data_IF_944295610300
#
_entry.id   IF_944295610300
#
_cell.length_a   1.000
_cell.length_b   1.000
_cell.length_c   1.000
_cell.angle_alpha   90.00
_cell.angle_beta   90.00
_cell.angle_gamma   90.00
#
_symmetry.space_group_name_H-M   'P 1'
#
loop_
_entity.id
_entity.type
_entity.pdbx_description
1 polymer ?
#
# COMPACT_ATOMS: atom_id res chain seq x y z
N UNK A 1 -13.14 -18.11 8.21
CA UNK A 1 -12.32 -17.34 7.14
C UNK A 1 -13.14 -15.67 6.55
N UNK A 2 -12.79 -14.91 6.58
CA UNK A 2 -13.15 -13.55 6.35
C UNK A 2 -13.46 -13.53 4.18
N UNK A 3 -14.66 -12.97 4.38
CA UNK A 3 -14.87 -13.65 3.28
C UNK A 3 -14.63 -11.79 2.32
N UNK A 4 -14.13 -11.76 1.33
CA UNK A 4 -13.29 -9.97 0.36
C UNK A 4 -14.19 -9.81 -0.59
N UNK A 5 -14.61 -9.11 -1.09
CA UNK A 5 -14.78 -8.66 -2.57
C UNK A 5 -13.61 -7.61 -2.93
N UNK A 6 -12.98 -7.53 -4.17
CA UNK A 6 -12.44 -6.78 -4.59
C UNK A 6 -13.09 -5.83 -5.82
N UNK A 7 -12.97 -4.32 -5.50
CA UNK A 7 -13.39 -3.58 -6.46
C UNK A 7 -12.31 -3.01 -7.29
N UNK A 8 -12.02 -3.05 -8.29
CA UNK A 8 -11.13 -2.37 -9.23
C UNK A 8 -10.29 -3.74 -9.61
N UNK A 9 -9.68 -4.53 -10.75
CA UNK A 9 -8.28 -5.15 -10.98
C UNK A 9 -7.29 -4.71 -11.64
N UNK A 10 -7.41 -3.55 -11.32
CA UNK A 10 -5.91 -3.02 -11.34
C UNK A 10 -4.69 -3.86 -11.22
N UNK A 11 -3.52 -3.24 -10.99
CA UNK A 11 -2.43 -3.45 -10.59
C UNK A 11 -2.35 -4.08 -8.96
N UNK A 12 -3.46 -3.13 -7.89
CA UNK A 12 -3.65 -3.37 -6.37
C UNK A 12 -4.42 -4.69 -6.27
N UNK A 13 -5.52 -4.33 -7.06
CA UNK A 13 -6.83 -5.13 -6.88
C UNK A 13 -6.07 -7.06 -7.34
N UNK A 14 -5.61 -6.82 -8.19
CA UNK A 14 -4.99 -8.24 -8.40
C UNK A 14 -3.94 -8.85 -7.66
N UNK A 15 -2.82 -7.86 -6.89
CA UNK A 15 -1.73 -8.28 -5.95
C UNK A 15 -2.61 -8.38 -4.38
N UNK A 16 -3.49 -7.61 -4.04
CA UNK A 16 -4.21 -8.09 -2.93
C UNK A 16 -5.22 -9.66 -2.87
N UNK A 17 -5.73 -9.77 -4.29
CA UNK A 17 -6.44 -11.17 -4.93
C UNK A 17 -5.10 -12.24 -5.11
N UNK A 18 -3.66 -11.54 -5.46
CA UNK A 18 -2.87 -12.78 -5.05
C UNK A 18 -2.23 -13.30 -3.80
N UNK A 19 -1.99 -12.25 -2.70
CA UNK A 19 -1.76 -12.19 -1.68
C UNK A 19 -2.60 -13.23 -0.88
N UNK A 20 -3.69 -13.03 -1.26
CA UNK A 20 -5.73 -13.49 -0.15
C UNK A 20 -4.71 -15.12 -0.52
N UNK A 21 -4.63 -15.82 -1.55
CA UNK A 21 -4.53 -16.89 -2.19
C UNK A 21 -3.06 -17.97 -1.17
N UNK A 22 -2.22 -17.00 -0.83
CA UNK A 22 -1.37 -17.40 0.14
C UNK A 22 -1.78 -17.56 1.53
N UNK A 23 -2.85 -17.15 2.20
CA UNK A 23 -3.49 -16.88 3.53
C UNK A 23 -4.54 -18.00 3.84
N UNK A 24 -4.42 -18.28 4.72
CA UNK A 24 -5.43 -19.12 5.15
C UNK A 24 -6.66 -18.52 6.01
N UNK A 25 -6.45 -17.10 6.10
CA UNK A 25 -7.25 -16.27 7.09
C UNK A 25 -8.81 -15.33 6.42
N UNK A 26 -8.05 -15.57 5.20
CA UNK A 26 -8.53 -14.67 3.81
C UNK A 26 -9.32 -15.14 2.81
N UNK A 27 -10.50 -15.09 2.25
CA UNK A 27 -10.95 -16.35 1.06
C UNK A 27 -11.67 -14.50 0.12
N UNK A 28 -11.11 -14.56 -1.15
CA UNK A 28 -11.65 -13.60 -1.96
C UNK A 28 -13.01 -14.23 -2.90
N UNK A 29 -14.20 -13.69 -2.61
CA UNK A 29 -15.59 -14.21 -3.25
C UNK A 29 -15.95 -13.68 -3.82
N UNK A 30 -15.28 -12.46 -3.83
CA UNK A 30 -16.03 -11.73 -5.15
C UNK A 30 -15.08 -10.90 -6.08
N UNK A 31 -14.96 -10.22 -7.12
CA UNK A 31 -14.72 -9.78 -7.84
C UNK A 31 -15.29 -8.41 -8.77
N UNK A 32 -14.77 -7.56 -9.51
CA UNK A 32 -15.50 -6.35 -9.66
C UNK A 32 -14.91 -5.61 -10.76
N UNK A 33 -15.43 -5.62 -11.96
CA UNK A 33 -14.11 -4.75 -12.69
C UNK A 33 -15.24 -4.32 -14.23
N UNK A 34 -15.74 -3.45 -14.62
CA UNK A 34 -16.30 -2.96 -15.60
C UNK A 34 -15.79 -2.70 -16.82
N UNK A 35 -14.52 -2.77 -16.89
CA UNK A 35 -13.32 -2.67 -18.08
C UNK A 35 -13.25 -3.97 -18.60
N UNK A 36 -13.28 -4.88 -18.05
CA UNK A 36 -12.80 -6.80 -18.32
C UNK A 36 -13.60 -7.34 -18.86
N UNK A 37 -13.36 -8.41 -19.39
CA UNK A 37 -14.23 -9.49 -19.63
C UNK A 37 -13.61 -10.94 -18.77
N UNK A 38 -14.42 -11.85 -18.73
CA UNK A 38 -13.77 -13.18 -17.72
C UNK A 38 -12.59 -13.31 -18.54
N UNK A 39 -12.33 -13.51 -19.34
CA UNK A 39 -11.13 -14.32 -20.07
C UNK A 39 -9.96 -13.20 -19.86
N UNK A 40 -10.34 -12.32 -20.51
CA UNK A 40 -8.92 -11.23 -19.95
C UNK A 40 -8.82 -10.98 -18.33
N UNK A 41 -9.28 -11.04 -17.60
CA UNK A 41 -9.33 -11.04 -16.31
C UNK A 41 -8.26 -12.13 -15.98
N UNK A 42 -9.00 -13.42 -16.47
CA UNK A 42 -7.78 -14.69 -16.18
C UNK A 42 -6.50 -14.56 -16.68
N UNK A 43 -6.53 -14.09 -17.85
CA UNK A 43 -5.20 -13.52 -18.06
C UNK A 43 -4.13 -12.59 -17.44
N UNK A 44 -4.82 -11.64 -16.98
CA UNK A 44 -3.95 -10.31 -15.96
C UNK A 44 -3.91 -11.22 -14.96
N UNK A 45 -4.88 -11.93 -13.88
CA UNK A 45 -4.57 -12.79 -13.51
C UNK A 45 -2.88 -13.99 -13.54
N UNK A 46 -3.12 -14.21 -14.33
CA UNK A 46 -1.97 -15.49 -15.11
C UNK A 46 -0.58 -14.93 -15.21
N UNK A 47 -0.51 -14.10 -15.37
CA UNK A 47 0.12 -13.22 -16.20
C UNK A 47 0.88 -12.15 -15.31
N UNK A 48 1.76 -12.03 -15.20
CA UNK A 48 2.37 -10.64 -14.05
C UNK A 48 3.98 -10.20 -14.81
N UNK A 49 4.34 -9.33 -15.36
CA UNK A 49 5.91 -8.92 -15.65
C UNK A 49 7.19 -8.75 -13.96
N UNK A 50 6.58 -8.46 -13.16
CA UNK A 50 7.22 -8.38 -11.78
C UNK A 50 7.04 -9.83 -11.10
N UNK A 51 5.93 -10.00 -10.94
CA UNK A 51 5.57 -10.60 -9.73
C UNK A 51 5.53 -12.50 -10.48
N UNK A 52 5.43 -12.26 -11.84
CA UNK A 52 5.44 -13.39 -12.50
C UNK A 52 4.35 -14.33 -12.95
N UNK A 53 4.09 -15.67 -12.58
CA UNK A 53 2.86 -16.50 -12.77
C UNK A 53 1.92 -16.47 -11.65
N UNK A 54 0.98 -16.77 -11.89
CA UNK A 54 0.20 -17.02 -10.81
C UNK A 54 0.39 -18.93 -10.27
N UNK A 55 0.72 -18.90 -9.33
CA UNK A 55 1.00 -20.02 -8.29
C UNK A 55 -0.85 -20.79 -7.84
N UNK A 56 -1.87 -20.98 -9.23
CA UNK A 56 -2.74 -21.56 -9.11
C UNK A 56 -3.02 -21.84 -10.14
N UNK A 57 -4.60 -22.62 -10.45
CA UNK A 57 -5.99 -22.68 -10.89
C UNK A 57 -6.67 -21.52 -11.41
N UNK A 58 -6.78 -20.68 -12.55
CA UNK A 58 -7.84 -19.94 -12.94
C UNK A 58 -8.87 -20.10 -14.33
N UNK A 59 -10.14 -20.51 -14.10
CA UNK A 59 -10.63 -21.19 -15.26
C UNK A 59 -11.95 -20.57 -15.24
N UNK A 60 -12.35 -20.20 -16.72
CA UNK A 60 -13.75 -19.81 -17.19
C UNK A 60 -14.84 -21.08 -17.53
N UNK A 61 -15.63 -21.41 -16.47
CA UNK A 61 -16.06 -22.42 -16.82
C UNK A 61 -17.88 -21.82 -16.71
N UNK A 62 -17.90 -21.81 -18.07
CA UNK A 62 -19.84 -21.63 -18.51
C UNK A 62 -19.72 -20.06 -18.11
N UNK A 63 -19.10 -19.48 -18.38
CA UNK A 63 -19.20 -17.94 -18.08
C UNK A 63 -18.94 -17.58 -16.76
N UNK A 64 -18.03 -18.66 -15.57
CA UNK A 64 -18.08 -18.41 -14.48
C UNK A 64 -16.92 -18.38 -14.13
N UNK A 65 -16.09 -17.75 -13.17
CA UNK A 65 -14.65 -17.89 -12.51
C UNK A 65 -14.58 -18.93 -11.56
N UNK A 66 -13.42 -19.63 -11.87
CA UNK A 66 -12.78 -20.41 -10.90
C UNK A 66 -11.29 -20.15 -10.62
N UNK A 67 -11.37 -20.07 -9.52
CA UNK A 67 -9.81 -20.29 -8.87
C UNK A 67 -9.69 -21.80 -7.22
N UNK A 68 -8.46 -21.75 -8.36
CA UNK A 68 -8.26 -23.48 -7.60
C UNK A 68 -9.26 -24.49 -6.96
N UNK A 69 -10.54 -24.46 -8.38
CA UNK A 69 -11.90 -25.27 -8.16
C UNK A 69 -12.91 -24.71 -7.33
N UNK A 70 -12.30 -23.44 -6.94
CA UNK A 70 -13.78 -22.52 -6.26
C UNK A 70 -14.11 -21.75 -6.54
N UNK A 71 -15.66 -21.26 -7.19
CA UNK A 71 -16.21 -20.14 -7.00
C UNK A 71 -16.00 -19.15 -7.08
N UNK A 72 -15.70 -17.77 -7.59
CA UNK A 72 -15.59 -16.52 -7.15
C UNK A 72 -16.65 -15.67 -7.99
N UNK A 73 -17.51 -14.55 -7.66
CA UNK A 73 -18.30 -14.28 -8.44
C UNK A 73 -17.73 -13.24 -9.12
N UNK A 74 -17.90 -12.95 -10.43
CA UNK A 74 -17.56 -12.32 -10.90
C UNK A 74 -18.79 -11.19 -11.43
N UNK A 75 -18.47 -9.68 -11.22
CA UNK A 75 -19.40 -8.12 -11.50
C UNK A 75 -18.53 -7.49 -12.52
N UNK A 76 -19.61 -7.08 -13.63
CA UNK A 76 -18.90 -6.09 -14.36
C UNK A 76 -19.74 -4.27 -13.83
N UNK A 77 -20.26 -4.18 -12.82
CA UNK A 77 -20.84 -2.89 -12.65
C UNK A 77 -20.12 -1.74 -12.46
N UNK A 78 -20.68 -0.21 -12.96
CA UNK A 78 -19.63 0.61 -13.17
C UNK A 78 -20.33 1.84 -11.81
N UNK A 79 -21.53 1.19 -11.42
CA UNK A 79 -21.89 1.94 -9.66
C UNK A 79 -21.54 1.25 -8.70
N UNK A 80 -20.94 1.20 -7.99
CA UNK A 80 -20.81 0.24 -6.13
C UNK A 80 -22.01 0.16 -6.09
N UNK A 81 -22.86 1.14 -6.14
CA UNK A 81 -24.33 0.76 -5.20
C UNK A 81 -24.86 -0.39 -5.60
N UNK A 82 -24.37 -0.82 -7.32
CA UNK A 82 -25.09 -1.75 -7.58
C UNK A 82 -24.73 -3.07 -7.74
N UNK A 83 -23.28 -3.24 -7.27
CA UNK A 83 -22.39 -4.66 -6.99
C UNK A 83 -23.07 -5.05 -5.77
N UNK A 84 -23.64 -6.45 -6.73
CA UNK A 84 -24.00 -7.65 -5.27
C UNK A 84 -23.06 -8.11 -4.46
N UNK A 85 -22.22 -7.61 -3.49
CA UNK A 85 -21.47 -8.08 -2.61
C UNK A 85 -22.26 -8.87 -1.62
N UNK A 86 -23.74 -8.38 -1.26
CA UNK A 86 -24.17 -9.15 0.01
C UNK A 86 -24.14 -10.67 -0.53
N UNK A 87 -24.77 -10.77 -1.84
CA UNK A 87 -25.23 -11.95 -2.56
C UNK A 87 -24.40 -12.75 -3.01
N UNK A 88 -23.22 -12.21 -3.35
CA UNK A 88 -21.35 -13.01 -3.55
C UNK A 88 -20.82 -13.69 -1.88
N UNK A 89 -21.60 -13.05 -0.92
CA UNK A 89 -21.09 -13.46 0.45
C UNK A 89 -20.05 -12.98 0.83
N UNK A 90 -19.71 -11.50 0.24
CA UNK A 90 -18.77 -10.61 0.51
C UNK A 90 -18.81 -9.32 2.04
N UNK A 91 -18.24 -9.77 2.82
CA UNK A 91 -18.26 -8.55 4.27
C UNK A 91 -17.60 -7.52 3.69
N UNK A 92 -16.13 -7.97 3.82
CA UNK A 92 -15.41 -6.66 3.24
C UNK A 92 -15.10 -6.33 1.71
N UNK A 93 -14.94 -5.05 1.68
CA UNK A 93 -14.46 -4.66 -0.19
C UNK A 93 -13.71 -4.56 -0.03
N UNK A 94 -12.60 -4.54 -0.52
CA UNK A 94 -11.41 -3.47 -1.18
C UNK A 94 -11.76 -3.10 -2.62
N UNK A 95 -11.51 -1.33 -2.43
CA UNK A 95 -11.78 -0.48 -3.27
C UNK A 95 -10.31 0.04 -4.00
N UNK A 96 -9.58 -0.95 -5.18
CA UNK A 96 -9.00 -0.42 -5.74
C UNK A 96 -8.66 0.51 -7.06
N UNK A 97 -10.30 0.61 -7.37
CA UNK A 97 -10.16 1.78 -8.42
C UNK A 97 -9.62 2.81 -8.29
N UNK A 98 -8.98 3.58 -7.47
CA UNK A 98 -8.47 5.02 -6.94
C UNK A 98 -9.40 5.88 -7.21
N UNK A 99 -10.96 5.82 -7.93
CA UNK A 99 -11.86 6.86 -7.91
C UNK A 99 -13.03 7.10 -6.58
N UNK A 100 -13.09 5.75 -6.11
CA UNK A 100 -14.08 6.39 -5.04
C UNK A 100 -13.31 6.35 -3.75
N UNK A 101 -12.60 7.34 -3.54
CA UNK A 101 -11.46 7.67 -2.28
C UNK A 101 -11.97 8.43 -1.11
N UNK A 102 -13.38 8.60 -1.19
CA UNK A 102 -13.95 9.55 0.17
C UNK A 102 -14.97 8.21 0.80
N UNK A 103 -15.53 8.77 1.90
CA UNK A 103 -16.52 8.11 2.80
C UNK A 103 -17.83 7.62 1.92
N UNK A 104 -18.15 8.78 1.56
CA UNK A 104 -19.33 9.10 0.73
C UNK A 104 -19.56 8.28 -0.53
N UNK A 105 -18.64 8.19 -1.47
CA UNK A 105 -18.23 7.06 -2.46
C UNK A 105 -18.07 5.82 -2.24
N UNK A 106 -16.89 6.05 -1.27
CA UNK A 106 -16.68 4.32 -1.02
C UNK A 106 -17.89 3.29 0.03
N UNK A 107 -18.53 4.52 0.91
CA UNK A 107 -19.63 4.17 1.25
C UNK A 107 -21.07 3.06 -0.04
N UNK A 108 -20.74 3.25 -1.15
CA UNK A 108 -21.73 3.01 -1.72
C UNK A 108 -21.66 1.46 -1.92
N UNK A 109 -20.56 1.26 -1.87
CA UNK A 109 -20.25 -0.30 -1.54
C UNK A 109 -21.59 -1.15 -0.05
N UNK A 110 -21.57 -0.08 0.78
CA UNK A 110 -22.36 -0.76 1.81
C UNK A 110 -24.36 -1.13 1.15
N UNK A 111 -24.16 -0.21 0.22
CA UNK A 111 -25.59 -0.08 -0.51
C UNK A 111 -25.58 -1.86 -1.47
N UNK A 112 -24.65 -2.30 -1.73
CA UNK A 112 -24.10 -3.39 -2.32
C UNK A 112 -24.15 -4.81 -1.40
N UNK A 113 -23.98 -4.69 0.03
CA UNK A 113 -24.16 -5.31 0.73
C UNK A 113 -23.21 -5.44 1.81
N UNK A 114 -21.91 -5.23 0.74
CA UNK A 114 -21.13 -4.59 2.55
C UNK A 114 -21.33 -4.64 3.40
N UNK A 115 -20.54 -5.20 4.64
CA UNK A 115 -20.37 -4.49 6.16
C UNK A 115 -18.95 -3.51 6.14
N UNK A 116 -18.14 -3.80 5.53
CA UNK A 116 -16.76 -2.89 5.59
C UNK A 116 -16.26 -2.91 4.18
N UNK A 117 -15.49 -1.12 4.24
CA UNK A 117 -14.72 -1.29 2.93
C UNK A 117 -13.32 -0.68 3.41
N UNK A 118 -12.51 -1.26 2.44
CA UNK A 118 -11.05 -0.30 2.66
C UNK A 118 -10.70 0.00 1.89
N UNK A 119 -10.24 1.37 1.74
CA UNK A 119 -9.75 2.22 0.23
C UNK A 119 -8.30 1.78 0.12
N UNK A 120 -7.60 1.75 -1.02
CA UNK A 120 -6.33 1.16 -0.86
C UNK A 120 -6.12 2.48 -1.56
N UNK A 121 -6.24 3.41 -1.25
CA UNK A 121 -5.57 4.87 -1.63
C UNK A 121 -5.71 5.79 -0.17
N UNK A 122 -5.05 6.60 -0.20
CA UNK A 122 -5.11 7.91 0.64
C UNK A 122 -6.31 8.37 0.55
N UNK A 123 -6.88 8.81 1.66
CA UNK A 123 -8.59 9.41 1.40
C UNK A 123 -8.35 10.72 2.29
N UNK A 124 -9.36 11.59 1.90
CA UNK A 124 -8.99 12.99 2.37
C UNK A 124 -9.71 13.08 3.87
N UNK A 125 -11.11 12.02 3.75
CA UNK A 125 -11.98 12.06 4.73
C UNK A 125 -12.45 10.91 5.46
N UNK A 126 -11.86 9.38 5.21
CA UNK A 126 -12.04 8.37 5.73
C UNK A 126 -10.84 8.08 6.87
N UNK A 127 -10.81 7.23 7.72
CA UNK A 127 -9.71 7.50 8.67
C UNK A 127 -8.56 6.22 8.18
N UNK A 128 -7.37 6.94 8.33
CA UNK A 128 -6.53 6.02 7.45
C UNK A 128 -5.63 5.39 8.83
N UNK A 129 -5.41 4.24 8.68
CA UNK A 129 -4.63 3.23 9.33
C UNK A 129 -3.44 2.78 8.47
N UNK A 130 -2.22 2.39 9.00
CA UNK A 130 -1.26 2.08 9.17
C UNK A 130 -0.86 0.54 9.88
N UNK A 131 -0.35 -0.27 9.72
CA UNK A 131 -0.30 -1.63 9.97
C UNK A 131 1.10 -1.60 11.05
N UNK A 132 1.13 -1.62 12.44
CA UNK A 132 2.12 -1.20 13.71
C UNK A 132 2.16 0.22 13.96
N UNK A 133 1.43 0.84 13.17
CA UNK A 133 1.59 2.37 14.08
C UNK A 133 0.43 2.90 14.63
N UNK A 134 -0.81 3.11 14.42
CA UNK A 134 -2.52 3.24 14.88
C UNK A 134 -4.11 2.62 14.55
N UNK A 135 -3.15 0.78 14.35
CA UNK A 135 -4.38 -0.30 14.19
C UNK A 135 -5.29 -0.12 15.67
N UNK A 136 -4.71 0.35 16.76
CA UNK A 136 -5.38 0.11 18.24
C UNK A 136 -6.04 1.68 17.89
N UNK A 137 -6.57 2.57 17.20
CA UNK A 137 -7.21 3.93 17.36
C UNK A 137 -8.67 3.17 15.94
N UNK A 138 -8.60 2.16 15.50
CA UNK A 138 -10.04 1.70 14.96
C UNK A 138 -11.00 1.10 15.64
N UNK A 139 -12.24 1.73 15.62
CA UNK A 139 -13.66 1.04 15.77
C UNK A 139 -14.44 0.45 15.49
N UNK A 140 -15.07 -0.65 15.86
CA UNK A 140 -15.97 -1.29 15.02
C UNK A 140 -17.19 -0.40 14.11
N UNK A 141 -17.58 0.82 14.83
CA UNK A 141 -18.54 1.66 13.99
C UNK A 141 -17.92 2.24 12.89
N UNK A 142 -15.95 2.20 12.37
CA UNK A 142 -15.64 2.41 11.42
C UNK A 142 -15.85 1.85 10.00
N UNK A 143 -16.90 1.94 9.13
CA UNK A 143 -17.38 1.10 8.22
C UNK A 143 -16.85 1.24 6.91
N UNK A 144 -16.01 2.90 6.76
CA UNK A 144 -15.11 2.94 5.62
C UNK A 144 -13.45 3.42 6.57
N UNK A 145 -12.56 2.21 6.00
CA UNK A 145 -11.66 3.29 6.03
C UNK A 145 -10.30 3.01 4.80
N UNK A 146 -8.94 3.68 5.21
CA UNK A 146 -8.26 3.88 4.50
C UNK A 146 -6.62 2.89 4.72
N UNK A 147 -6.20 2.42 3.81
CA UNK A 147 -4.75 1.67 4.13
C UNK A 147 -4.00 2.78 4.07
N UNK A 148 -4.29 3.87 3.86
CA UNK A 148 -3.30 5.14 3.47
C UNK A 148 -2.60 4.60 1.88
N UNK A 149 -1.77 5.19 1.66
CA UNK A 149 -0.51 5.04 0.51
C UNK A 149 0.57 3.93 0.59
N UNK A 150 1.26 3.22 -0.22
CA UNK A 150 1.99 2.13 0.26
C UNK A 150 3.67 3.30 0.66
N UNK A 151 3.90 4.28 0.14
CA UNK A 151 4.93 5.40 0.64
C UNK A 151 4.62 5.94 2.14
N UNK A 152 3.78 5.86 2.32
CA UNK A 152 2.95 6.58 3.87
C UNK A 152 3.46 5.07 4.60
N UNK A 153 2.91 3.99 4.20
CA UNK A 153 3.12 2.62 4.70
C UNK A 153 4.71 2.22 5.18
N UNK A 154 5.57 2.67 4.41
CA UNK A 154 7.02 2.65 4.36
C UNK A 154 7.29 3.90 5.71
N UNK A 155 7.77 5.15 5.39
CA UNK A 155 7.74 6.19 6.25
C UNK A 155 7.19 6.52 7.36
N UNK A 156 5.40 6.27 7.64
CA UNK A 156 5.34 5.69 8.92
C UNK A 156 6.21 5.06 9.96
N UNK A 157 6.08 3.22 9.54
CA UNK A 157 7.26 2.50 10.84
C UNK A 157 8.02 3.24 11.30
N UNK A 158 9.42 3.32 10.06
CA UNK A 158 10.29 4.45 10.58
C UNK A 158 10.44 5.55 11.18
N UNK A 159 9.08 6.52 10.79
CA UNK A 159 9.20 7.53 11.48
C UNK A 159 8.78 7.48 12.86
N UNK A 160 7.82 6.69 13.00
CA UNK A 160 7.18 6.07 14.56
C UNK A 160 8.49 5.91 15.46
N UNK A 161 9.93 4.50 15.16
CA UNK A 161 10.76 4.48 15.82
C UNK A 161 11.69 5.44 16.38
N UNK A 162 11.89 6.46 15.24
CA UNK A 162 12.71 7.28 14.78
C UNK A 162 12.13 8.65 16.19
N UNK A 163 10.95 8.97 16.08
CA UNK A 163 9.88 9.25 16.50
C UNK A 163 10.28 9.22 18.66
N UNK A 164 9.64 7.85 18.75
CA UNK A 164 9.57 7.61 19.81
C UNK A 164 11.03 7.55 20.98
N UNK A 165 12.47 6.93 20.12
CA UNK A 165 13.10 6.80 20.60
C UNK A 165 14.17 8.58 20.68
N UNK A 166 14.11 9.18 19.53
CA UNK A 166 15.08 9.96 19.58
C UNK A 166 14.35 11.45 19.59
N UNK A 167 12.81 11.52 19.45
CA UNK A 167 11.53 12.70 18.88
C UNK A 167 12.28 13.29 17.38
N UNK A 168 11.34 13.98 16.26
CA UNK A 168 11.65 14.05 15.38
C UNK A 168 11.27 15.47 15.81
N UNK A 169 12.26 16.86 15.27
CA UNK A 169 11.78 18.00 14.97
C UNK A 169 11.06 18.65 13.99
N UNK A 170 11.73 18.34 12.89
CA UNK A 170 11.74 18.17 11.29
C UNK A 170 11.85 17.35 10.19
N UNK A 171 11.28 17.22 9.13
CA UNK A 171 12.04 16.21 8.61
C UNK A 171 11.78 16.74 6.81
N UNK A 172 12.37 16.05 6.17
CA UNK A 172 11.97 15.68 4.19
C UNK A 172 12.26 14.77 3.71
N UNK A 173 11.37 14.41 3.48
CA UNK A 173 11.01 12.85 2.87
C UNK A 173 11.61 12.97 1.13
N UNK A 174 12.22 12.04 0.78
CA UNK A 174 12.20 12.21 -1.12
C UNK A 174 12.01 10.59 -0.93
N UNK A 175 11.07 10.16 -2.21
CA UNK A 175 11.24 9.24 -2.63
C UNK A 175 11.24 8.73 -3.80
N UNK A 176 12.09 8.11 -4.06
CA UNK A 176 12.63 7.69 -5.65
C UNK A 176 11.55 6.50 -5.66
N UNK A 177 10.59 6.71 -6.37
CA UNK A 177 9.54 5.46 -7.00
C UNK A 177 9.22 5.13 -8.20
N UNK A 178 9.42 3.39 -8.08
CA UNK A 178 8.76 2.95 -9.52
C UNK A 178 7.84 3.59 -10.30
N UNK A 179 7.28 3.18 -11.41
CA UNK A 179 6.61 3.58 -12.48
C UNK A 179 5.37 3.16 -12.05
N UNK A 180 4.19 3.86 -12.27
CA UNK A 180 3.10 3.55 -11.66
C UNK A 180 1.87 3.50 -13.02
N UNK A 181 0.92 3.25 -12.93
CA UNK A 181 0.24 2.70 -14.91
C UNK A 181 -0.49 4.31 -14.68
N UNK A 182 -0.63 5.74 -14.24
CA UNK A 182 -0.60 7.02 -13.81
C UNK A 182 0.52 7.39 -14.92
N UNK A 183 1.31 7.57 -14.96
CA UNK A 183 2.77 7.59 -15.68
C UNK A 183 2.62 7.38 -17.14
N UNK A 184 2.76 7.82 -18.28
CA UNK A 184 2.98 7.93 -19.35
C UNK A 184 4.27 6.81 -20.06
N UNK A 185 3.95 6.05 -21.38
CA UNK A 185 4.64 5.08 -21.62
C UNK A 185 5.50 6.34 -22.78
N UNK A 186 5.04 7.19 -23.56
CA UNK A 186 5.31 7.99 -24.73
C UNK A 186 5.20 9.56 -23.91
N UNK A 187 5.68 10.47 -24.17
CA UNK A 187 5.11 11.97 -23.82
C UNK A 187 3.25 12.25 -24.44
N UNK A 188 2.65 12.40 -23.67
CA UNK A 188 1.30 12.65 -24.08
C UNK A 188 0.46 13.36 -23.14
N UNK A 189 -0.71 14.20 -23.49
CA UNK A 189 -1.27 15.26 -22.59
C UNK A 189 -1.38 14.89 -20.78
N UNK A 190 -1.73 15.86 -20.12
CA UNK A 190 -1.68 15.78 -18.87
C UNK A 190 -2.65 17.28 -18.58
N UNK A 191 -3.53 17.23 -18.20
CA UNK A 191 -3.85 18.63 -17.64
C UNK A 191 -3.48 19.29 -16.20
N UNK A 192 -3.13 18.23 -14.86
CA UNK A 192 -3.13 18.60 -14.25
C UNK A 192 -1.75 18.48 -13.60
N UNK A 193 -0.79 17.86 -13.89
CA UNK A 193 0.39 17.31 -14.02
C UNK A 193 1.58 17.72 -15.23
N UNK A 194 2.35 18.45 -15.36
CA UNK A 194 2.59 18.49 -17.13
C UNK A 194 3.75 17.44 -17.50
N UNK A 195 4.74 17.01 -16.01
CA UNK A 195 5.87 16.28 -15.80
C UNK A 195 5.30 15.08 -15.92
N UNK A 196 3.98 14.80 -15.15
CA UNK A 196 3.52 13.37 -15.31
C UNK A 196 2.82 12.82 -16.89
N UNK A 197 3.10 14.31 -17.77
CA UNK A 197 2.77 13.85 -19.01
C UNK A 197 3.67 13.57 -19.87
N UNK A 198 5.22 13.36 -19.24
CA UNK A 198 6.06 13.05 -20.03
C UNK A 198 6.57 11.47 -19.88
N UNK A 199 7.20 10.77 -20.71
CA UNK A 199 7.49 9.40 -21.04
C UNK A 199 8.25 8.81 -19.69
N UNK A 200 8.23 8.35 -19.11
CA UNK A 200 8.82 7.47 -17.70
C UNK A 200 9.91 6.60 -18.49
N UNK A 201 9.97 6.16 -19.43
CA UNK A 201 10.99 5.16 -19.99
C UNK A 201 12.36 5.72 -19.74
N UNK A 202 12.55 7.29 -19.81
CA UNK A 202 13.96 7.61 -20.39
C UNK A 202 14.19 9.24 -19.27
N UNK A 203 13.22 9.03 -18.42
CA UNK A 203 13.19 10.28 -17.42
C UNK A 203 13.22 10.08 -16.42
N UNK A 204 13.97 10.83 -15.35
CA UNK A 204 13.64 10.75 -13.70
C UNK A 204 12.45 12.32 -13.74
N UNK A 205 11.55 11.82 -13.06
CA UNK A 205 10.14 12.67 -13.06
C UNK A 205 10.03 13.19 -11.46
N UNK A 206 10.34 14.27 -11.59
CA UNK A 206 9.70 14.73 -10.19
C UNK A 206 8.28 15.13 -9.83
N UNK A 207 7.88 14.63 -8.69
CA UNK A 207 5.73 14.80 -8.72
C UNK A 207 6.11 15.02 -6.83
N UNK A 208 5.20 15.83 -6.75
CA UNK A 208 3.80 15.75 -5.57
C UNK A 208 3.48 14.49 -5.03
N UNK A 209 3.99 14.70 -3.52
CA UNK A 209 3.23 13.77 -2.85
C UNK A 209 2.72 14.14 -1.46
N UNK A 210 1.38 13.26 -0.96
CA UNK A 210 0.75 13.47 0.28
C UNK A 210 1.39 12.85 1.35
N UNK A 211 2.52 11.48 0.75
CA UNK A 211 2.59 10.81 2.11
C UNK A 211 2.86 11.38 3.12
N UNK A 212 4.30 12.09 3.23
CA UNK A 212 4.93 12.33 4.40
C UNK A 212 3.56 13.15 5.37
N UNK A 213 2.97 14.51 4.58
CA UNK A 213 1.94 14.96 5.13
C UNK A 213 0.81 13.94 6.12
N UNK A 214 0.43 12.83 5.42
CA UNK A 214 -0.24 11.41 5.63
C UNK A 214 0.14 10.88 7.09
N UNK A 215 1.59 10.91 7.65
CA UNK A 215 1.94 10.42 8.62
C UNK A 215 1.48 10.81 9.56
N UNK A 216 1.08 12.55 9.94
CA UNK A 216 0.67 13.50 10.56
C UNK A 216 -0.65 13.04 10.92
N UNK A 217 -1.26 12.25 10.44
CA UNK A 217 -2.57 11.62 10.47
C UNK A 217 -2.73 10.65 11.08
N UNK A 218 -1.68 9.87 10.68
CA UNK A 218 -1.42 8.17 11.63
C UNK A 218 0.02 8.28 12.87
N UNK A 219 0.61 9.21 12.80
CA UNK A 219 0.90 9.82 14.38
C UNK A 219 0.79 11.39 14.21
N UNK A 220 -0.20 11.57 15.23
CA UNK A 220 -0.26 13.02 15.66
C UNK A 220 0.46 14.08 15.78
N UNK A 221 1.57 13.09 16.67
CA UNK A 221 2.86 14.06 16.86
C UNK A 221 3.77 14.86 16.05
N UNK A 222 3.49 14.15 14.94
CA UNK A 222 4.24 14.04 13.82
C UNK A 222 3.53 15.44 12.96
N UNK A 223 2.40 15.80 13.20
CA UNK A 223 1.48 16.81 12.33
C UNK A 223 1.93 17.88 11.99
N UNK A 224 2.41 18.01 10.54
CA UNK A 224 3.45 19.13 10.40
C UNK A 224 4.56 19.45 10.40
N UNK A 225 5.14 18.16 11.13
CA UNK A 225 7.13 18.06 10.85
C UNK A 225 7.13 17.63 9.85
N UNK A 226 6.80 16.97 9.03
CA UNK A 226 7.01 15.72 7.85
C UNK A 226 6.41 16.76 6.98
N UNK A 227 7.11 16.78 5.62
CA UNK A 227 6.68 17.01 4.40
C UNK A 227 8.06 16.33 3.45
N UNK A 228 7.21 16.12 1.78
CA UNK A 228 8.14 15.59 0.98
C UNK A 228 7.81 15.74 -0.70
N UNK A 229 8.49 15.18 -1.30
CA UNK A 229 8.26 14.97 -2.85
C UNK A 229 8.48 13.28 -3.14
N UNK A 230 8.26 13.49 -4.50
CA UNK A 230 8.64 11.70 -5.38
C UNK A 230 9.88 12.48 -6.33
N UNK A 231 10.52 11.40 -6.69
CA UNK A 231 11.25 11.15 -7.98
C UNK A 231 10.11 9.77 -8.57
N UNK A 232 10.09 10.20 -9.82
CA UNK A 232 9.58 8.95 -10.47
C UNK A 232 10.17 8.31 -11.43
N UNK A 233 10.76 6.72 -11.91
CA UNK A 233 12.15 6.36 -12.38
C UNK A 233 11.65 5.25 -13.05
N UNK A 234 12.52 5.29 -13.98
CA UNK A 234 12.14 4.13 -14.84
C UNK A 234 12.30 2.57 -14.51
N UNK A 235 11.78 1.60 -13.15
CA UNK A 235 11.93 0.79 -12.52
C UNK A 235 10.54 0.25 -12.70
N UNK A 236 10.43 -0.87 -12.86
CA UNK A 236 8.83 -1.81 -12.96
C UNK A 236 8.20 -1.77 -11.45
N UNK A 237 8.74 -1.96 -10.64
CA UNK A 237 8.67 -2.10 -9.27
C UNK A 237 9.66 -1.81 -8.15
N UNK A 238 9.36 -2.10 -6.55
CA UNK A 238 10.19 -1.39 -5.55
C UNK A 238 10.41 0.00 -5.71
N UNK A 239 10.03 0.84 -4.47
CA UNK A 239 10.37 1.99 -4.18
C UNK A 239 11.50 2.48 -2.90
N UNK A 240 12.20 3.34 -2.96
CA UNK A 240 12.82 3.79 -1.70
C UNK A 240 12.17 5.42 -1.59
N UNK A 241 12.38 5.02 0.31
CA UNK A 241 12.30 6.43 1.16
C UNK A 241 13.69 7.02 1.56
N UNK A 242 14.05 8.06 1.04
CA UNK A 242 15.20 8.76 2.35
C UNK A 242 14.33 9.68 3.20
N UNK A 243 15.12 9.55 4.28
CA UNK A 243 13.72 10.90 5.23
C UNK A 243 15.05 11.18 5.87
N UNK A 244 15.27 12.50 5.66
CA UNK A 244 16.22 13.19 6.34
C UNK A 244 15.61 14.19 7.30
N UNK A 245 16.15 13.73 8.95
CA UNK A 245 15.51 14.51 9.91
C UNK A 245 16.43 15.26 11.04
N UNK A 246 15.85 15.72 11.60
CA UNK A 246 16.27 16.74 12.49
C UNK A 246 15.76 16.11 14.10
N UNK A 247 16.56 15.34 14.62
CA UNK A 247 16.17 14.61 16.25
C UNK A 247 16.36 15.82 17.15
N UNK A 248 15.45 15.85 18.06
CA UNK A 248 15.90 16.87 19.53
C UNK A 248 16.34 15.66 20.33
N UNK A 249 16.58 14.70 20.51
CA UNK A 249 18.01 14.16 21.05
C UNK A 249 19.04 13.77 20.56
N UNK A 250 20.60 13.88 20.46
CA UNK A 250 21.66 13.66 20.02
C UNK A 250 21.34 12.15 20.22
N UNK A 251 21.72 11.31 18.73
CA UNK A 251 22.34 10.15 19.12
C UNK A 251 23.02 9.66 18.07
N UNK A 252 24.15 8.89 17.96
CA UNK A 252 25.14 7.61 17.40
C UNK A 252 24.04 7.82 16.08
N UNK A 253 24.42 7.15 15.01
CA UNK A 253 24.01 6.40 14.07
C UNK A 253 24.02 4.96 14.63
N UNK A 254 25.06 4.49 15.36
CA UNK A 254 24.95 3.15 15.75
C UNK A 254 23.99 2.41 16.82
N UNK A 255 23.49 3.74 17.81
CA UNK A 255 22.15 3.73 18.36
C UNK A 255 20.64 4.12 17.79
N UNK A 256 20.97 4.52 16.33
CA UNK A 256 19.70 4.69 15.64
C UNK A 256 19.25 3.11 15.03
N UNK A 257 20.86 2.70 14.46
CA UNK A 257 20.46 0.79 13.91
C UNK A 257 20.18 0.19 14.93
N UNK A 258 20.51 0.49 16.16
CA UNK A 258 20.03 -0.55 17.21
C UNK A 258 18.49 -0.58 17.92
N UNK A 259 18.09 0.58 17.52
CA UNK A 259 16.86 0.86 18.11
C UNK A 259 15.88 0.02 16.75
N UNK A 260 15.86 0.84 15.32
CA UNK A 260 15.29 0.51 14.25
C UNK A 260 15.12 -1.31 14.26
N UNK A 261 16.73 -2.30 13.96
CA UNK A 261 16.70 -3.15 14.32
C UNK A 261 15.91 -3.87 15.38
N UNK A 262 16.23 -3.36 17.26
CA UNK A 262 15.33 -4.18 18.32
C UNK A 262 14.07 -4.04 17.58
N UNK A 263 13.23 -2.53 17.03
CA UNK A 263 11.80 -2.48 16.50
C UNK A 263 10.93 -3.54 15.58
N UNK A 264 12.11 -3.82 14.36
CA UNK A 264 11.98 -4.71 13.59
C UNK A 264 11.75 -6.31 13.86
N UNK A 265 12.78 -6.69 15.08
CA UNK A 265 12.43 -8.03 15.23
C UNK A 265 11.63 -8.26 16.58
N UNK A 266 10.83 -6.83 17.34
CA UNK A 266 9.68 -7.24 18.19
C UNK A 266 8.38 -6.50 17.55
N UNK A 267 8.17 -5.11 18.50
CA UNK A 267 7.04 -4.60 18.05
C UNK A 267 6.38 -4.05 16.34
N UNK A 268 7.39 -4.16 15.83
CA UNK A 268 7.19 -4.36 14.33
C UNK A 268 7.91 -4.99 13.45
N UNK A 269 7.69 -6.82 14.10
CA UNK A 269 7.70 -7.55 13.42
C UNK A 269 6.78 -7.82 12.41
N UNK A 270 7.17 -8.53 11.32
CA UNK A 270 6.68 -8.27 10.10
C UNK A 270 5.77 -7.36 9.13
N UNK A 271 6.19 -5.99 9.58
CA UNK A 271 5.78 -4.94 9.37
C UNK A 271 7.67 -4.02 8.92
N UNK A 272 8.11 -3.55 9.85
CA UNK A 272 9.69 -2.86 9.33
C UNK A 272 10.66 -4.43 9.09
N UNK A 273 11.54 -4.33 8.26
CA UNK A 273 12.99 -4.92 8.05
C UNK A 273 13.53 -4.17 8.66
N UNK A 274 14.97 -4.86 8.35
CA UNK A 274 16.61 -4.80 8.65
C UNK A 274 17.29 -5.16 8.08
N UNK A 275 18.66 -4.43 6.85
CA UNK A 275 19.26 -5.24 6.54
C UNK A 275 20.74 -4.71 6.55
N UNK A 276 21.78 -5.28 6.85
CA UNK A 276 23.30 -4.52 6.67
C UNK A 276 23.63 -4.99 5.09
N UNK A 277 23.40 -5.58 4.20
CA UNK A 277 23.52 -6.38 3.06
C UNK A 277 23.53 -5.10 2.11
N UNK A 278 24.57 -5.14 0.68
CA UNK A 278 24.99 -4.17 0.03
C UNK A 278 23.48 -4.38 -0.87
N UNK A 279 23.04 -3.91 -0.67
CA UNK A 279 21.37 -4.22 -1.26
C UNK A 279 20.80 -3.45 -2.11
N UNK A 280 19.85 -3.57 -3.78
CA UNK A 280 19.37 -2.71 -4.61
C UNK A 280 17.82 -3.27 -4.50
N UNK A 281 17.07 -2.26 -5.87
CA UNK A 281 15.78 -2.46 -5.23
C UNK A 281 14.93 -3.78 -5.95
N UNK A 282 15.62 -4.49 -6.87
CA UNK A 282 15.46 -5.56 -7.49
C UNK A 282 15.37 -7.01 -6.37
N UNK A 283 16.30 -6.19 -5.11
CA UNK A 283 16.28 -7.67 -4.27
C UNK A 283 14.72 -7.27 -3.34
N UNK A 284 14.25 -6.62 -3.34
CA UNK A 284 12.85 -6.35 -2.45
C UNK A 284 11.63 -6.44 -3.56
N UNK A 285 11.78 -7.30 -4.42
CA UNK A 285 10.75 -7.26 -5.64
C UNK A 285 9.92 -8.67 -4.63
N UNK A 286 8.31 -8.54 -4.76
CA UNK A 286 7.75 -9.76 -3.44
C UNK A 286 8.42 -9.68 -2.14
N UNK A 287 8.38 -8.51 -1.16
CA UNK A 287 8.97 -8.21 -0.17
C UNK A 287 7.55 -7.78 0.71
N UNK A 288 6.96 -8.76 1.63
CA UNK A 288 5.70 -8.71 2.34
C UNK A 288 5.85 -7.28 3.51
N UNK A 289 7.23 -6.96 3.90
CA UNK A 289 7.21 -5.96 4.77
C UNK A 289 7.09 -4.57 3.64
N UNK A 290 6.53 -3.98 4.73
CA UNK A 290 6.00 -2.06 3.74
C UNK A 290 7.40 -1.22 3.81
N UNK A 291 8.34 -1.12 4.91
CA UNK A 291 9.61 -0.56 5.01
C UNK A 291 10.41 -1.59 6.00
N UNK A 292 11.80 -1.70 5.12
CA UNK A 292 12.93 -2.31 5.19
C UNK A 292 14.19 -1.53 4.82
N UNK A 293 14.49 -1.46 6.44
CA UNK A 293 15.51 -0.50 6.76
C UNK A 293 17.06 -0.88 6.30
N UNK A 294 17.62 -0.07 5.17
CA UNK A 294 19.04 -0.30 5.00
C UNK A 294 19.65 0.80 5.95
N UNK A 295 20.59 0.05 6.90
CA UNK A 295 21.58 0.23 7.97
C UNK A 295 22.67 1.24 7.37
N UNK A 296 23.34 0.08 5.73
CA UNK A 296 24.24 0.93 4.75
C UNK A 296 24.16 1.83 4.50
N UNK A 297 22.73 2.10 4.16
CA UNK A 297 22.43 3.61 3.12
C UNK A 297 22.26 4.85 3.88
N UNK A 298 22.16 4.83 4.99
CA UNK A 298 22.25 5.96 5.61
C UNK A 298 23.43 6.91 5.95
N UNK A 299 23.18 8.17 6.38
CA UNK A 299 24.06 9.04 7.14
C UNK A 299 23.65 9.96 8.06
N UNK A 300 24.54 9.88 8.99
CA UNK A 300 24.83 10.95 10.06
C UNK A 300 25.89 11.88 9.71
N UNK A 301 24.87 13.22 9.66
CA UNK A 301 26.02 14.37 9.27
C UNK A 301 26.52 15.05 10.54
N UNK A 302 25.83 14.68 11.73
CA UNK A 302 26.17 14.79 13.36
C UNK A 302 24.88 14.46 14.18
N UNK A 303 25.05 14.32 15.57
CA UNK A 303 24.05 13.89 16.58
C UNK A 303 22.94 13.79 16.21
N UNK A 304 22.21 15.32 15.83
CA UNK A 304 20.96 15.88 15.60
C UNK A 304 19.92 15.73 14.08
N UNK A 305 21.32 15.12 13.51
CA UNK A 305 21.04 15.40 11.73
C UNK A 305 21.54 14.26 11.06
N UNK A 306 20.31 13.75 10.51
CA UNK A 306 20.52 12.05 10.13
C UNK A 306 19.67 11.79 8.85
N UNK A 307 19.73 11.37 7.54
CA UNK A 307 19.54 10.53 6.52
C UNK A 307 19.39 8.85 6.64
N UNK A 308 18.39 8.49 6.34
CA UNK A 308 17.86 7.14 6.78
C UNK A 308 16.69 6.73 5.28
N UNK A 309 17.33 5.51 4.97
CA UNK A 309 17.14 5.04 4.01
C UNK A 309 15.75 3.50 4.19
N UNK A 310 15.34 3.43 3.69
CA UNK A 310 14.17 2.54 3.82
C UNK A 310 13.34 1.86 2.09
N UNK A 311 13.27 0.48 1.73
CA UNK A 311 13.12 0.14 0.51
C UNK A 311 11.20 -0.70 0.95
N UNK A 312 10.59 -0.11 -0.19
CA UNK A 312 9.64 -1.08 -0.37
C UNK A 312 8.76 -1.56 -1.39
N UNK A 313 8.35 -3.07 -1.64
CA UNK A 313 8.18 -3.02 -2.51
C UNK A 313 6.46 -2.65 -2.62
N UNK A 314 6.32 -1.37 -3.73
CA UNK A 314 5.35 -0.84 -3.21
C UNK A 314 3.67 -0.94 -3.85
N UNK A 315 3.76 -2.49 -4.37
CA UNK A 315 2.66 -3.25 -4.23
C UNK A 315 2.39 -4.41 -3.98
N UNK A 316 3.87 -5.28 -3.88
CA UNK A 316 3.41 -6.41 -3.00
C UNK A 316 3.47 -6.53 -1.45
N UNK A 317 4.12 -6.06 -0.52
CA UNK A 317 3.98 -5.56 0.58
C UNK A 317 3.04 -4.60 1.15
N UNK A 318 2.28 -3.43 0.22
CA UNK A 318 1.16 -2.77 0.75
C UNK A 318 -0.18 -3.57 0.56
N UNK A 319 -0.14 -4.47 -0.67
CA UNK A 319 -0.84 -5.28 -0.78
C UNK A 319 -1.26 -6.38 -0.02
N UNK A 320 -0.46 -6.50 1.12
CA UNK A 320 -0.77 -7.57 2.15
C UNK A 320 -0.97 -6.77 2.88
N UNK A 321 -0.69 -5.78 3.58
CA UNK A 321 -1.23 -4.73 4.25
C UNK A 321 -2.73 -4.50 4.64
N UNK A 322 -3.41 -4.66 3.40
CA UNK A 322 -4.59 -4.21 3.28
C UNK A 322 -5.57 -5.23 3.94
N UNK A 323 -4.94 -6.82 3.38
CA UNK A 323 -5.53 -8.03 4.23
C UNK A 323 -5.28 -7.69 5.46
N UNK A 324 -3.93 -7.35 5.86
CA UNK A 324 -3.67 -7.08 7.41
C UNK A 324 -4.76 -6.27 8.30
N UNK A 325 -4.97 -5.29 7.73
CA UNK A 325 -6.13 -4.20 8.02
C UNK A 325 -7.13 -4.83 7.79
N UNK A 326 -7.67 -5.67 7.20
CA UNK A 326 -8.91 -6.39 7.28
C UNK A 326 -9.30 -7.44 8.40
N UNK A 327 -7.87 -8.14 8.59
CA UNK A 327 -8.11 -8.76 9.13
C UNK A 327 -7.93 -8.47 11.08
N UNK A 328 -7.37 -7.15 10.91
CA UNK A 328 -7.55 -6.50 12.24
C UNK A 328 -8.71 -5.64 12.30
N UNK A 329 -9.20 -5.24 11.63
CA UNK A 329 -11.02 -5.01 11.44
C UNK A 329 -12.07 -6.41 12.23
N UNK A 330 -11.61 -7.57 11.63
CA UNK A 330 -12.49 -8.61 11.82
C UNK A 330 -12.38 -8.85 13.09
N UNK A 331 -11.24 -8.51 13.92
CA UNK A 331 -11.18 -9.07 15.46
C UNK A 331 -11.80 -7.65 16.59
N UNK A 332 -11.96 -6.47 15.90
CA UNK A 332 -12.63 -5.83 16.76
C UNK A 332 -13.90 -5.37 16.54
N UNK A 333 -14.57 -5.99 17.40
CA UNK A 333 -16.40 -5.87 17.81
C UNK A 333 -16.85 -4.85 18.57
#
# INVERSE_FOLDING_TARGET
MIKVGINGFGRIGRLVFRAAQERNDVQIVAVNDPFLDLDYLIYMLQYDTVHGQFKGTAENKGGKLFINGKEVAFFAEKDPASIGWGGAGADYVVESTGVFTTIDKAGLHLQGGAKKVVISAPSNDAPMFVCGVNLEEYKADMNVVSNASCTTNCLAPLAKVINDNFGIVEGLMTTVHAATNTQKTVDAPSAKDWRGGRSILNNIIPSSTGAAKAVGKVIPALNGKLTGMAFRVPTADVSVVDLTVRLEKSATYDEIKAAIKKASENELKGILGYTEDSVVSTDFIHESRTSVFDAGAGIALNGNFVKLVSWYDNEWGYSNKVLDLIAHMDTVK
#
